data_IF_214227951883
#
_entry.id   IF_214227951883
#
_cell.length_a   1.000
_cell.length_b   1.000
_cell.length_c   1.000
_cell.angle_alpha   90.00
_cell.angle_beta   90.00
_cell.angle_gamma   90.00
#
_symmetry.space_group_name_H-M   'P 1'
#
loop_
_entity.id
_entity.type
_entity.pdbx_description
1 polymer ?
#
# COMPACT_ATOMS: atom_id res chain seq x y z
N UNK A 1 7.20 -24.64 -31.35
CA UNK A 1 6.08 -25.07 -30.30
C UNK A 1 6.28 -23.87 -28.97
N UNK A 2 7.72 -23.89 -28.67
CA UNK A 2 7.87 -22.55 -27.69
C UNK A 2 7.59 -21.03 -27.32
N UNK A 3 7.04 -20.77 -28.88
CA UNK A 3 6.51 -19.72 -29.02
C UNK A 3 4.77 -19.35 -28.40
N UNK A 4 4.48 -20.48 -28.47
CA UNK A 4 2.99 -20.17 -27.80
C UNK A 4 2.85 -20.46 -26.11
N UNK A 5 3.84 -20.30 -25.92
CA UNK A 5 3.92 -20.83 -24.41
C UNK A 5 3.90 -19.70 -23.92
N UNK A 6 5.39 -18.99 -24.57
CA UNK A 6 5.66 -17.82 -23.83
C UNK A 6 4.51 -16.42 -23.56
N UNK A 7 3.61 -16.33 -24.95
CA UNK A 7 2.78 -15.65 -24.69
C UNK A 7 1.62 -15.99 -23.97
N UNK A 8 1.51 -17.24 -23.62
CA UNK A 8 0.85 -17.31 -22.16
C UNK A 8 0.62 -16.87 -21.01
N UNK A 9 2.32 -17.09 -20.61
CA UNK A 9 3.00 -17.21 -19.49
C UNK A 9 2.65 -15.03 -19.02
N UNK A 10 2.66 -14.51 -20.51
CA UNK A 10 2.65 -13.30 -20.42
C UNK A 10 1.28 -12.96 -19.99
N UNK A 11 0.41 -13.45 -20.75
CA UNK A 11 -1.00 -13.12 -20.58
C UNK A 11 -1.54 -13.36 -18.92
N UNK A 12 -1.01 -14.33 -18.38
CA UNK A 12 -1.09 -14.92 -17.11
C UNK A 12 -1.10 -13.88 -16.51
N UNK A 13 0.12 -13.19 -16.40
CA UNK A 13 1.17 -12.01 -15.64
C UNK A 13 0.30 -11.17 -15.81
N UNK A 14 0.04 -10.73 -16.91
CA UNK A 14 -0.95 -9.35 -16.58
C UNK A 14 -2.09 -9.48 -16.20
N UNK A 15 -3.11 -10.81 -16.42
CA UNK A 15 -4.35 -10.57 -15.56
C UNK A 15 -4.36 -10.91 -14.02
N UNK A 16 -3.04 -11.54 -13.47
CA UNK A 16 -2.94 -11.18 -12.43
C UNK A 16 -2.70 -10.32 -12.01
N UNK A 17 -1.80 -9.70 -12.32
CA UNK A 17 -1.57 -7.71 -12.00
C UNK A 17 -2.53 -7.20 -12.13
N UNK A 18 -3.43 -7.11 -12.87
CA UNK A 18 -5.00 -6.35 -13.14
C UNK A 18 -5.71 -6.93 -11.94
N UNK A 19 -5.74 -8.28 -11.86
CA UNK A 19 -6.31 -8.77 -10.62
C UNK A 19 -6.28 -8.27 -9.12
N UNK A 20 -5.07 -8.13 -9.10
CA UNK A 20 -4.27 -7.58 -7.86
C UNK A 20 -4.59 -5.70 -7.36
N UNK A 21 -4.37 -5.28 -8.34
CA UNK A 21 -4.20 -3.59 -8.36
C UNK A 21 -5.69 -3.23 -7.88
N UNK A 22 -6.94 -3.94 -8.82
CA UNK A 22 -8.36 -4.01 -8.99
C UNK A 22 -8.82 -4.46 -7.04
N UNK A 23 -8.16 -5.81 -7.07
CA UNK A 23 -8.56 -5.67 -5.22
C UNK A 23 -7.80 -5.11 -4.22
N UNK A 24 -6.77 -4.41 -4.24
CA UNK A 24 -6.02 -3.43 -3.66
C UNK A 24 -6.51 -2.08 -3.38
N UNK A 25 -6.77 -2.11 -5.26
CA UNK A 25 -7.82 -0.05 -4.65
C UNK A 25 -9.07 0.03 -4.65
N UNK A 26 -9.91 -1.58 -4.67
CA UNK A 26 -10.82 -1.85 -3.68
C UNK A 26 -10.55 -1.93 -2.32
N UNK A 27 -9.73 -2.07 -1.64
CA UNK A 27 -9.16 -2.30 -0.10
C UNK A 27 -8.69 -1.27 -0.03
N UNK A 28 -8.28 -0.19 -0.72
CA UNK A 28 -7.82 0.78 0.11
C UNK A 28 -9.58 1.87 0.29
N UNK A 29 -10.17 1.56 -0.85
CA UNK A 29 -11.52 2.54 -0.64
C UNK A 29 -12.36 1.90 0.71
N UNK A 30 -12.22 0.54 1.28
CA UNK A 30 -12.87 0.08 2.49
C UNK A 30 -12.03 1.04 3.63
N UNK A 31 -10.67 0.90 3.44
CA UNK A 31 -10.21 1.20 4.49
C UNK A 31 -10.47 3.11 4.91
N UNK A 32 -10.37 3.82 3.89
CA UNK A 32 -11.05 5.32 3.54
C UNK A 32 -11.77 5.27 4.37
N UNK A 33 -13.17 4.12 4.13
CA UNK A 33 -14.86 4.57 4.89
C UNK A 33 -13.87 4.28 6.11
N UNK A 34 -13.59 3.19 6.65
CA UNK A 34 -13.67 3.22 7.99
C UNK A 34 -12.52 4.28 8.96
N UNK A 35 -11.29 4.83 7.91
CA UNK A 35 -11.05 6.78 8.77
C UNK A 35 -12.13 7.03 8.66
N UNK A 36 -12.94 7.13 7.67
CA UNK A 36 -13.83 8.69 8.14
C UNK A 36 -14.96 8.19 9.17
N UNK A 37 -15.47 6.88 9.17
CA UNK A 37 -16.71 6.01 9.89
C UNK A 37 -16.15 6.12 11.57
N UNK A 38 -14.63 5.98 12.04
CA UNK A 38 -13.80 5.74 13.22
C UNK A 38 -14.12 6.41 14.66
N UNK A 39 -14.78 5.80 15.37
CA UNK A 39 -15.57 6.55 16.10
C UNK A 39 -13.93 7.29 17.19
N UNK A 40 -13.32 6.21 17.19
CA UNK A 40 -12.05 6.41 17.55
C UNK A 40 -10.79 7.01 17.09
N UNK A 41 -9.70 7.95 17.72
CA UNK A 41 -8.56 8.46 16.64
C UNK A 41 -7.41 7.25 16.48
N UNK A 42 -7.74 6.26 17.49
CA UNK A 42 -6.84 5.16 17.13
C UNK A 42 -7.20 4.36 15.97
N UNK A 43 -8.14 4.06 15.97
CA UNK A 43 -9.24 3.29 14.51
C UNK A 43 -8.69 4.20 13.56
N UNK A 44 -9.02 5.46 13.27
CA UNK A 44 -8.39 6.34 12.43
C UNK A 44 -7.17 6.18 11.85
N UNK A 45 -6.14 5.97 13.29
CA UNK A 45 -4.70 6.17 12.90
C UNK A 45 -4.65 4.52 12.22
N UNK A 46 -4.85 3.96 12.62
CA UNK A 46 -4.97 2.27 12.54
C UNK A 46 -5.31 2.09 10.71
N UNK A 47 -6.24 2.93 9.99
CA UNK A 47 -7.17 2.56 9.29
C UNK A 47 -5.65 3.61 8.23
N UNK A 48 -5.11 4.77 8.64
CA UNK A 48 -4.33 5.05 7.70
C UNK A 48 -3.14 4.52 7.86
N UNK A 49 -2.62 3.61 8.68
CA UNK A 49 -1.21 2.80 8.60
C UNK A 49 -2.15 1.53 7.72
N UNK A 50 -2.96 1.18 7.86
CA UNK A 50 -3.40 0.24 6.72
C UNK A 50 -3.44 0.46 5.11
N UNK A 51 -3.61 2.08 5.01
CA UNK A 51 -3.91 2.40 3.62
C UNK A 51 -2.59 2.46 3.07
N UNK A 52 -1.21 3.06 4.14
CA UNK A 52 0.09 3.27 3.46
C UNK A 52 0.72 2.19 3.11
N UNK A 53 0.77 0.99 3.65
CA UNK A 53 0.95 -0.36 3.30
C UNK A 53 0.45 -1.21 2.00
N UNK A 54 -0.70 -0.70 1.84
CA UNK A 54 -1.48 -1.13 0.10
C UNK A 54 -0.98 0.01 -0.73
N UNK A 55 -1.02 0.76 -0.62
CA UNK A 55 -0.16 2.04 -1.33
C UNK A 55 1.20 1.63 -1.55
N UNK A 56 1.98 1.39 -0.27
CA UNK A 56 3.37 0.98 -0.93
C UNK A 56 3.48 -0.13 -2.05
N UNK A 57 2.65 -1.08 -1.61
CA UNK A 57 2.64 -2.50 -2.39
C UNK A 57 2.49 -2.47 -3.95
N UNK A 58 1.12 -1.31 -3.88
CA UNK A 58 0.76 -1.01 -4.93
C UNK A 58 1.90 0.02 -6.28
N UNK A 59 2.12 0.56 -5.04
CA UNK A 59 3.33 1.47 -6.31
C UNK A 59 4.48 0.62 -6.56
N UNK A 60 5.07 -0.36 -5.78
CA UNK A 60 6.06 -1.51 -6.33
C UNK A 60 5.91 -2.61 -7.37
N UNK A 61 4.29 -2.92 -7.39
CA UNK A 61 3.55 -4.05 -8.43
C UNK A 61 3.60 -2.73 -9.58
N UNK A 62 3.30 -1.30 -9.52
CA UNK A 62 3.15 -0.60 -10.77
C UNK A 62 4.26 -0.72 -11.35
N UNK A 63 5.77 -0.58 -10.68
CA UNK A 63 6.96 -0.56 -11.08
C UNK A 63 7.37 -1.44 -11.99
N UNK A 64 7.06 -3.19 -11.58
CA UNK A 64 7.36 -3.90 -11.91
C UNK A 64 6.47 -4.10 -13.65
N UNK A 65 5.59 -3.50 -13.67
CA UNK A 65 4.51 -3.36 -14.71
C UNK A 65 5.31 -2.54 -15.65
N UNK A 66 6.40 -1.64 -15.32
CA UNK A 66 6.69 -0.23 -16.16
C UNK A 66 8.26 -0.94 -16.73
N UNK A 67 8.63 -1.87 -16.24
CA UNK A 67 10.23 -2.18 -16.36
C UNK A 67 11.19 -0.90 -15.74
N UNK A 68 10.85 0.00 -14.73
CA UNK A 68 11.46 0.67 -14.10
C UNK A 68 11.41 0.44 -12.90
N UNK A 69 11.86 -0.59 -12.39
CA UNK A 69 11.48 -1.01 -10.53
C UNK A 69 12.21 -0.40 -9.67
N UNK A 70 13.46 0.60 -10.02
CA UNK A 70 14.31 0.67 -9.04
C UNK A 70 13.48 2.44 -8.41
N UNK A 71 13.54 2.98 -9.24
CA UNK A 71 12.68 4.50 -9.57
C UNK A 71 11.31 4.13 -8.29
N UNK A 72 10.58 3.34 -8.40
CA UNK A 72 9.02 2.85 -7.81
C UNK A 72 9.87 2.30 -6.34
N UNK A 73 11.06 1.49 -6.28
CA UNK A 73 11.64 0.99 -5.03
C UNK A 73 11.47 2.29 -3.63
N UNK A 74 12.32 2.91 -4.80
CA UNK A 74 12.88 4.41 -3.92
C UNK A 74 11.65 5.05 -3.21
N UNK A 75 10.83 5.23 -4.21
CA UNK A 75 9.58 6.21 -4.10
C UNK A 75 8.75 5.30 -3.02
N UNK A 76 8.81 3.97 -2.73
CA UNK A 76 8.21 2.91 -1.72
C UNK A 76 8.54 2.94 -0.14
N UNK A 77 9.95 3.13 -0.52
CA UNK A 77 10.93 2.94 0.60
C UNK A 77 10.57 4.19 1.57
N UNK A 78 10.71 5.79 0.58
CA UNK A 78 10.32 6.83 1.05
C UNK A 78 8.71 7.27 1.99
N UNK A 79 7.89 6.28 1.27
CA UNK A 79 6.45 5.81 2.36
C UNK A 79 6.58 5.41 3.28
N UNK A 80 7.76 4.23 3.06
CA UNK A 80 7.76 3.03 4.13
C UNK A 80 8.43 3.58 5.61
N UNK A 81 9.63 4.67 5.41
CA UNK A 81 9.72 5.99 6.13
C UNK A 81 9.14 6.48 7.12
N UNK A 82 8.54 7.38 6.05
CA UNK A 82 7.28 8.13 6.27
C UNK A 82 6.45 7.63 7.16
N UNK A 83 5.65 6.38 6.69
CA UNK A 83 4.63 5.61 7.87
C UNK A 83 5.48 5.61 8.88
N UNK A 84 7.00 5.22 9.12
CA UNK A 84 7.51 4.50 10.34
C UNK A 84 7.77 6.01 11.49
N UNK A 85 8.07 7.32 10.43
CA UNK A 85 8.05 8.48 11.35
C UNK A 85 6.64 9.03 11.76
N UNK A 86 5.97 8.61 11.10
CA UNK A 86 3.98 8.81 11.54
C UNK A 86 4.05 8.21 12.63
N UNK A 87 3.94 6.99 12.76
CA UNK A 87 3.84 5.83 14.10
C UNK A 87 4.73 6.90 15.35
N UNK A 88 5.59 6.97 14.78
CA UNK A 88 6.38 7.58 15.95
C UNK A 88 6.54 8.99 16.74
N UNK A 89 5.72 9.84 15.65
CA UNK A 89 4.97 10.52 15.74
C UNK A 89 3.31 10.61 17.12
N UNK A 90 3.27 9.84 16.84
CA UNK A 90 1.46 9.64 17.27
C UNK A 90 2.19 9.14 18.56
N UNK A 91 3.16 8.20 18.64
CA UNK A 91 3.51 7.31 19.64
C UNK A 91 3.98 8.59 20.95
N UNK A 92 4.48 9.48 20.53
CA UNK A 92 5.18 10.69 21.01
C UNK A 92 3.93 11.76 21.18
N UNK A 93 3.58 11.95 20.66
CA UNK A 93 1.83 12.97 20.78
C UNK A 93 1.02 12.24 21.96
N UNK A 94 0.71 10.88 22.27
CA UNK A 94 0.02 10.35 23.17
C UNK A 94 0.81 10.12 24.60
N UNK A 95 1.82 9.57 24.63
CA UNK A 95 2.48 10.22 25.47
C UNK A 95 2.98 11.85 26.31
N UNK A 96 3.66 12.88 25.09
CA UNK A 96 3.29 13.77 25.98
C UNK A 96 1.49 14.28 26.40
N UNK A 97 0.19 13.49 26.19
CA UNK A 97 -0.67 14.11 26.57
C UNK A 97 -1.15 13.69 27.46
N UNK A 98 -0.53 12.49 28.38
CA UNK A 98 -0.51 12.03 29.57
C UNK A 98 -1.77 10.96 29.45
N UNK A 99 -2.39 10.12 28.16
CA UNK A 99 -2.57 8.85 28.60
C UNK A 99 -2.12 8.13 29.84
N UNK A 100 -2.42 7.77 30.69
CA UNK A 100 -2.23 6.93 31.99
C UNK A 100 -1.38 6.29 31.55
#
# INVERSE_FOLDING_TARGET
TCLGLSGRHEFVMIDFFLFLLITLSFLILVYLYRVIQGPTVFDRVLGLAGISTKAIILGVVMGTVYDRVEMFVDISTGYALLNLVGAFAIAKFLEQRGAP
#
